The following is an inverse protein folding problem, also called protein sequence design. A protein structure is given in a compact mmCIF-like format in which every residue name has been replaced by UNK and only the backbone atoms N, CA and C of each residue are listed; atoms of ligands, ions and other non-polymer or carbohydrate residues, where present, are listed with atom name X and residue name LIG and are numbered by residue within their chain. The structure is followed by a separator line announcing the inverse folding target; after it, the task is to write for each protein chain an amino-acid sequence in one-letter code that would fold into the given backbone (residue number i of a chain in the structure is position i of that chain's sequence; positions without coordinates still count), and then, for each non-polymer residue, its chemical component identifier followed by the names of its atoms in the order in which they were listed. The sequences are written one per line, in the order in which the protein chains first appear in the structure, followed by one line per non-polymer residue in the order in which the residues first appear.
data_IF_268673983877
#
_entry.id   IF_268673983877
#
_cell.length_a   1.000
_cell.length_b   1.000
_cell.length_c   1.000
_cell.angle_alpha   90.00
_cell.angle_beta   90.00
_cell.angle_gamma   90.00
#
_symmetry.space_group_name_H-M   'P 1'
#
loop_
_entity.id
_entity.type
_entity.pdbx_description
1 polymer ?
#
# COMPACT_ATOMS: atom_id res chain seq x y z
N UNK A 1 3.38 20.99 -13.52
CA UNK A 1 4.33 22.36 -13.12
C UNK A 1 3.55 23.54 -12.03
N UNK A 2 4.62 23.06 -11.07
CA UNK A 2 4.56 24.39 -9.89
C UNK A 2 5.06 25.31 -10.24
N UNK A 3 5.14 26.21 -10.39
CA UNK A 3 5.18 27.33 -10.51
C UNK A 3 5.43 28.44 -9.02
N UNK A 4 5.92 29.04 -8.82
CA UNK A 4 6.32 29.81 -7.45
C UNK A 4 6.57 31.05 -8.02
N UNK A 5 5.92 32.00 -7.81
CA UNK A 5 6.13 33.88 -7.38
C UNK A 5 7.38 34.18 -6.98
N UNK A 6 8.25 33.37 -6.33
CA UNK A 6 9.77 33.75 -5.60
C UNK A 6 10.07 32.47 -4.95
N UNK A 7 11.60 33.09 -4.57
CA UNK A 7 12.29 32.29 -3.84
C UNK A 7 11.84 31.90 -2.76
N UNK A 8 11.73 32.95 -2.00
CA UNK A 8 10.66 32.67 -0.34
C UNK A 8 9.77 32.01 -0.67
N UNK A 9 8.84 31.78 -1.67
CA UNK A 9 7.90 31.11 -1.83
C UNK A 9 7.87 29.39 -1.48
N UNK A 10 9.03 28.99 -2.30
CA UNK A 10 9.64 28.22 -2.19
C UNK A 10 10.33 27.27 -0.69
N UNK A 11 11.24 28.23 -0.42
CA UNK A 11 11.35 27.76 1.10
C UNK A 11 10.38 27.67 2.02
N UNK A 12 9.22 28.50 2.20
CA UNK A 12 8.29 28.41 2.76
C UNK A 12 7.28 26.88 2.47
N UNK A 13 7.29 27.07 0.72
CA UNK A 13 6.44 25.47 1.29
C UNK A 13 7.16 24.52 1.69
N UNK A 14 8.44 24.59 1.32
CA UNK A 14 9.29 23.36 1.72
C UNK A 14 9.73 23.38 3.53
N UNK A 15 9.22 24.55 3.81
CA UNK A 15 9.51 24.55 5.64
C UNK A 15 8.01 23.97 5.93
N UNK A 16 6.91 23.89 5.39
CA UNK A 16 5.77 23.77 5.50
C UNK A 16 5.42 21.91 5.66
N UNK A 17 6.02 21.89 4.06
CA UNK A 17 5.76 20.30 3.80
C UNK A 17 6.98 19.24 4.91
N UNK A 18 8.49 19.93 5.48
CA UNK A 18 8.40 19.26 6.98
C UNK A 18 8.03 19.13 7.99
N UNK A 19 6.81 20.32 8.54
CA UNK A 19 5.95 20.47 9.09
C UNK A 19 5.23 19.58 9.40
N UNK A 20 4.36 19.27 8.14
CA UNK A 20 2.98 18.53 7.38
C UNK A 20 3.67 18.30 6.46
N UNK A 21 3.91 16.56 6.46
CA UNK A 21 3.94 15.74 5.09
C UNK A 21 3.10 15.53 4.63
N UNK A 22 2.10 15.16 5.11
CA UNK A 22 0.72 14.59 4.94
C UNK A 22 -0.36 16.22 3.94
N UNK A 23 0.23 17.21 4.07
CA UNK A 23 -0.54 18.84 4.29
C UNK A 23 -0.94 19.12 2.49
N UNK A 24 0.06 18.27 1.31
CA UNK A 24 0.09 18.48 0.41
C UNK A 24 0.91 20.13 -0.01
N UNK A 25 1.85 20.11 0.95
CA UNK A 25 2.66 21.44 0.10
C UNK A 25 3.74 20.68 -0.84
N UNK A 26 3.58 21.20 -1.97
CA UNK A 26 4.62 20.38 -2.87
C UNK A 26 5.80 21.41 -3.72
N UNK A 27 6.89 21.15 -3.18
CA UNK A 27 7.90 22.12 -4.22
C UNK A 27 8.27 21.66 -5.24
N UNK A 28 8.02 20.76 -5.91
CA UNK A 28 8.72 19.97 -7.30
C UNK A 28 6.88 19.08 -7.45
N UNK A 29 7.30 19.35 -8.82
CA UNK A 29 5.91 18.21 -9.39
C UNK A 29 6.17 17.13 -9.31
N UNK A 30 6.85 16.18 -9.07
CA UNK A 30 6.79 14.66 -8.81
C UNK A 30 6.68 14.50 -7.33
N UNK A 31 6.60 15.46 -6.60
CA UNK A 31 6.29 15.16 -5.10
C UNK A 31 4.53 15.15 -5.48
N UNK A 32 3.62 15.47 -5.95
CA UNK A 32 2.06 15.40 -6.53
C UNK A 32 1.83 16.93 -6.78
N UNK A 33 0.50 16.62 -7.13
CA UNK A 33 -0.25 18.09 -7.07
C UNK A 33 -1.65 17.96 -6.04
N UNK A 34 -2.08 19.13 -6.53
CA UNK A 34 -3.36 19.42 -5.93
C UNK A 34 -4.37 18.10 -6.31
N UNK A 35 -4.64 17.38 -7.22
CA UNK A 35 -5.34 16.66 -7.88
C UNK A 35 -5.24 15.11 -7.26
N UNK A 36 -3.83 14.88 -7.37
CA UNK A 36 -3.04 14.10 -6.70
C UNK A 36 -3.16 13.56 -4.81
N UNK A 37 -3.00 14.71 -4.33
CA UNK A 37 -3.36 15.18 -2.78
C UNK A 37 -5.04 15.10 -2.79
N UNK A 38 -5.97 15.57 -3.59
CA UNK A 38 -7.29 15.44 -2.96
C UNK A 38 -7.53 14.22 -2.93
N UNK A 39 -7.35 13.19 -4.00
CA UNK A 39 -7.92 11.90 -4.16
C UNK A 39 -7.14 10.93 -2.82
N UNK A 40 -5.34 11.31 -2.54
CA UNK A 40 -4.92 10.58 -1.35
C UNK A 40 -5.81 10.80 0.07
N UNK A 41 -6.07 12.46 0.14
CA UNK A 41 -6.95 12.87 1.38
C UNK A 41 -8.07 12.11 1.18
N UNK A 42 -8.69 11.62 0.06
CA UNK A 42 -9.99 10.76 0.20
C UNK A 42 -9.70 9.49 0.44
N UNK A 43 -8.92 8.90 0.28
CA UNK A 43 -8.58 7.63 0.31
C UNK A 43 -7.78 7.48 1.44
N UNK A 44 -7.66 8.39 2.32
CA UNK A 44 -7.23 8.50 3.23
C UNK A 44 -8.28 8.49 4.48
N UNK A 45 -9.21 8.94 4.27
CA UNK A 45 -10.41 8.75 5.06
C UNK A 45 -11.39 7.63 4.93
N UNK A 46 -11.58 6.92 3.77
CA UNK A 46 -12.37 5.72 3.20
C UNK A 46 -11.48 4.73 3.95
N UNK A 47 -10.18 4.71 3.83
CA UNK A 47 -9.25 3.44 4.44
C UNK A 47 -9.10 3.70 6.43
N UNK A 48 -10.02 4.51 6.68
CA UNK A 48 -9.67 5.40 8.33
C UNK A 48 -8.26 5.12 8.67
N UNK A 49 -6.93 5.36 7.52
CA UNK A 49 -5.48 5.46 7.98
C UNK A 49 -4.76 6.57 7.99
N UNK A 50 -3.80 6.53 8.57
CA UNK A 50 -2.96 7.79 8.66
C UNK A 50 -2.44 8.59 7.22
N UNK A 51 -2.14 7.63 6.52
CA UNK A 51 -1.93 8.10 5.08
C UNK A 51 -2.05 7.40 3.36
N UNK A 52 -2.58 7.40 2.94
CA UNK A 52 -2.76 6.71 1.50
C UNK A 52 -1.37 7.66 0.58
N UNK A 53 -0.56 6.72 0.12
CA UNK A 53 0.00 6.88 -1.16
C UNK A 53 -0.23 6.53 -2.09
N UNK A 54 0.17 6.95 -3.10
CA UNK A 54 -0.72 6.97 -4.57
C UNK A 54 0.80 6.35 -5.77
N UNK A 55 0.43 5.32 -6.28
CA UNK A 55 1.29 4.71 -7.33
C UNK A 55 0.84 4.50 -8.64
N UNK A 56 1.89 4.95 -9.59
CA UNK A 56 1.05 4.51 -10.75
C UNK A 56 0.37 2.71 -11.35
N UNK A 57 0.44 1.97 -10.44
CA UNK A 57 0.33 0.65 -10.41
C UNK A 57 -0.30 0.10 -9.67
N UNK A 58 -1.64 -0.92 -9.17
CA UNK A 58 -1.69 -1.61 -8.06
C UNK A 58 -0.03 -2.42 -7.36
N UNK A 59 0.36 -2.73 -8.69
CA UNK A 59 1.91 -3.76 -8.35
C UNK A 59 2.87 -2.98 -7.76
N UNK A 60 2.80 -1.35 -8.36
CA UNK A 60 3.55 -0.62 -8.06
C UNK A 60 3.26 -0.32 -5.99
N UNK A 61 1.92 -0.72 -6.04
CA UNK A 61 1.77 -0.49 -4.66
C UNK A 61 2.57 -1.71 -3.24
N UNK A 62 1.92 -2.52 -3.69
CA UNK A 62 2.38 -4.23 -3.61
C UNK A 62 4.26 -4.05 -3.49
N UNK A 63 4.83 -3.36 -4.35
CA UNK A 63 6.64 -3.04 -4.33
C UNK A 63 6.95 -2.21 -3.39
N UNK A 64 6.07 -1.12 -2.93
CA UNK A 64 6.38 -0.19 -2.24
C UNK A 64 5.99 -0.58 -1.00
N UNK A 65 4.88 -1.53 -0.49
CA UNK A 65 4.93 -2.17 0.84
C UNK A 65 6.24 -2.33 1.41
N UNK A 66 6.66 -3.93 0.35
CA UNK A 66 7.37 -4.74 0.54
C UNK A 66 9.05 -3.81 0.55
N UNK A 67 8.88 -3.48 0.13
CA UNK A 67 10.62 -2.15 -0.27
C UNK A 67 10.69 -1.62 0.81
N UNK A 68 9.60 -0.42 1.39
CA UNK A 68 10.31 -0.17 2.26
C UNK A 68 10.20 -0.60 4.10
N UNK A 69 9.84 -2.15 3.81
CA UNK A 69 10.20 -2.84 5.06
C UNK A 69 11.52 -3.92 4.97
N UNK A 70 11.53 -4.41 3.99
CA UNK A 70 12.59 -5.29 3.38
C UNK A 70 14.01 -4.96 3.14
N UNK A 71 15.26 -5.65 4.11
CA UNK A 71 16.36 -4.84 3.09
C UNK A 71 17.17 -6.41 3.12
N UNK A 72 18.25 -6.16 2.58
CA UNK A 72 19.13 -7.82 2.13
C UNK A 72 19.30 -8.68 3.64
N UNK A 73 18.91 -9.72 3.53
CA UNK A 73 19.13 -10.80 4.89
C UNK A 73 17.79 -10.91 5.26
N UNK A 74 17.07 -9.89 5.34
CA UNK A 74 15.73 -10.30 5.76
C UNK A 74 14.70 -11.26 5.18
N UNK A 75 14.00 -11.79 5.71
CA UNK A 75 13.12 -12.97 5.20
C UNK A 75 11.48 -11.74 5.44
N UNK A 76 10.75 -12.77 4.40
CA UNK A 76 9.17 -11.92 4.38
C UNK A 76 8.50 -13.56 4.41
N UNK A 77 7.02 -13.48 4.92
CA UNK A 77 6.27 -14.42 5.36
C UNK A 77 5.12 -13.96 3.70
N UNK A 78 4.52 -14.82 3.30
CA UNK A 78 3.76 -14.73 2.28
C UNK A 78 2.74 -15.88 1.97
N UNK A 79 1.43 -15.20 1.71
CA UNK A 79 0.27 -16.01 1.97
C UNK A 79 0.63 -16.96 0.48
N UNK A 80 0.25 -18.14 0.09
CA UNK A 80 0.38 -18.72 -0.81
C UNK A 80 -0.27 -18.51 -1.89
N UNK A 81 -2.00 -18.27 -1.76
CA UNK A 81 -2.62 -17.66 -2.86
C UNK A 81 -2.42 -16.32 -3.08
N UNK A 82 -1.54 -15.33 -2.97
CA UNK A 82 -1.00 -14.12 -3.26
C UNK A 82 -1.26 -14.19 -5.28
N UNK A 83 -1.90 -13.08 -5.52
CA UNK A 83 -1.56 -12.82 -6.80
C UNK A 83 -0.20 -12.77 -7.65
N UNK A 84 -0.30 -13.67 -8.92
CA UNK A 84 1.02 -13.97 -9.37
C UNK A 84 2.35 -13.13 -9.86
N UNK A 85 2.28 -11.74 -10.38
CA UNK A 85 2.93 -10.88 -10.06
C UNK A 85 4.02 -10.63 -8.40
N UNK A 86 2.99 -10.52 -7.40
CA UNK A 86 3.46 -10.95 -6.30
C UNK A 86 4.21 -12.11 -5.64
N UNK A 87 3.81 -12.98 -6.32
CA UNK A 87 4.44 -14.44 -6.21
C UNK A 87 6.02 -14.72 -6.93
N UNK A 88 5.54 -13.57 -8.28
CA UNK A 88 6.93 -13.50 -8.81
C UNK A 88 7.91 -12.73 -8.28
N UNK A 89 7.75 -11.56 -7.86
CA UNK A 89 8.53 -10.45 -7.11
C UNK A 89 9.00 -11.28 -5.75
N UNK A 90 8.18 -12.24 -5.05
CA UNK A 90 8.94 -12.57 -3.75
C UNK A 90 9.34 -13.72 -3.12
N UNK A 91 9.41 -14.62 -4.74
CA UNK A 91 9.72 -15.82 -4.60
C UNK A 91 11.14 -15.69 -5.72
N UNK A 92 11.40 -14.81 -6.62
CA UNK A 92 12.54 -15.23 -7.47
C UNK A 92 13.35 -13.72 -7.87
N UNK A 93 12.70 -12.40 -7.82
CA UNK A 93 13.31 -11.15 -7.92
C UNK A 93 14.08 -10.94 -6.28
N UNK A 94 13.25 -11.31 -5.37
CA UNK A 94 14.06 -10.59 -4.00
C UNK A 94 14.82 -11.79 -3.70
N UNK A 95 14.92 -12.41 -4.35
CA UNK A 95 16.15 -13.38 -3.72
C UNK A 95 17.33 -12.42 -4.46
N UNK A 96 17.24 -12.26 -5.73
CA UNK A 96 18.80 -11.13 -6.20
C UNK A 96 19.20 -10.20 -5.53
N UNK A 97 18.46 -9.94 -4.62
CA UNK A 97 18.51 -9.20 -3.12
C UNK A 97 19.28 -9.88 -1.98
N UNK A 98 19.19 -10.90 -1.85
CA UNK A 98 19.30 -11.64 -0.98
C UNK A 98 18.09 -11.39 0.31
N UNK A 99 17.09 -11.07 0.02
CA UNK A 99 15.67 -11.30 0.84
C UNK A 99 15.20 -12.88 0.48
N UNK A 100 14.86 -13.17 1.31
CA UNK A 100 14.49 -14.89 1.48
C UNK A 100 12.65 -14.93 1.66
N UNK A 101 12.01 -15.71 1.17
CA UNK A 101 10.42 -15.55 1.20
C UNK A 101 10.03 -17.13 1.65
N UNK A 102 9.29 -17.17 2.18
CA UNK A 102 8.60 -18.38 2.89
C UNK A 102 6.93 -18.04 2.69
N UNK A 103 6.34 -19.11 1.95
CA UNK A 103 4.77 -18.88 1.85
C UNK A 103 4.18 -19.95 3.31
N UNK A 104 3.02 -19.85 3.19
CA UNK A 104 2.26 -20.02 4.14
C UNK A 104 0.94 -20.46 3.65
N UNK A 105 0.27 -21.45 4.13
CA UNK A 105 -0.95 -21.98 3.67
C UNK A 105 -1.83 -21.18 4.53
N UNK A 106 -3.30 -20.59 3.76
CA UNK A 106 -4.20 -19.66 4.10
C UNK A 106 -4.89 -20.55 5.36
N UNK A 107 -5.45 -21.71 5.21
CA UNK A 107 -6.14 -22.51 6.15
C UNK A 107 -5.52 -23.07 6.88
N UNK A 108 -4.05 -23.04 7.53
CA UNK A 108 -2.89 -23.54 8.78
C UNK A 108 -2.25 -22.86 8.89
N UNK A 109 -2.38 -21.12 9.76
CA UNK A 109 -2.09 -20.50 10.13
C UNK A 109 -0.86 -20.91 11.21
N UNK A 110 -0.71 -21.84 11.85
CA UNK A 110 0.70 -22.29 12.28
C UNK A 110 1.49 -22.23 11.56
N UNK A 111 1.68 -22.84 10.18
CA UNK A 111 2.85 -22.57 8.81
C UNK A 111 3.33 -21.01 9.54
N UNK A 112 2.58 -20.51 9.32
CA UNK A 112 3.18 -18.72 9.78
C UNK A 112 4.16 -18.68 10.91
N UNK A 113 3.42 -19.48 12.16
CA UNK A 113 4.60 -19.74 13.43
C UNK A 113 5.65 -20.36 12.90
N UNK A 114 5.07 -21.53 12.46
CA UNK A 114 6.65 -22.17 12.12
C UNK A 114 7.71 -21.49 11.45
N UNK A 115 7.51 -20.68 10.51
CA UNK A 115 8.35 -19.63 9.50
C UNK A 115 8.94 -18.80 9.60
N UNK A 116 8.33 -17.85 11.02
CA UNK A 116 8.61 -16.84 11.71
C UNK A 116 10.67 -17.19 12.46
N UNK A 117 11.21 -16.41 11.98
CA UNK A 117 12.61 -16.45 12.72
C UNK A 117 13.02 -14.66 12.65
N UNK A 118 13.93 -14.54 13.82
CA UNK A 118 15.05 -13.85 13.99
C UNK A 118 14.94 -12.54 12.66
N UNK A 119 14.69 -12.93 11.13
CA UNK A 119 15.00 -12.30 9.83
C UNK A 119 13.69 -12.30 9.44
N UNK A 120 12.83 -12.51 10.29
CA UNK A 120 11.18 -12.00 9.47
C UNK A 120 10.78 -10.95 9.81
N UNK A 121 10.52 -9.74 8.95
CA UNK A 121 10.07 -8.37 9.13
C UNK A 121 8.78 -8.08 8.25
N UNK A 122 8.42 -8.81 7.15
CA UNK A 122 7.01 -8.78 7.17
C UNK A 122 6.23 -10.11 6.79
N UNK A 123 4.93 -9.87 7.07
CA UNK A 123 4.01 -10.54 6.68
C UNK A 123 2.88 -10.36 5.71
N UNK A 124 2.92 -10.79 4.38
CA UNK A 124 2.45 -10.35 3.52
C UNK A 124 1.16 -11.22 3.30
N UNK A 125 -0.51 -10.66 3.17
CA UNK A 125 -1.52 -11.22 3.03
C UNK A 125 -2.45 -10.92 1.79
N UNK A 126 -3.02 -11.71 1.03
CA UNK A 126 -3.79 -11.74 0.38
C UNK A 126 -5.52 -12.14 0.64
N UNK A 127 -6.07 -11.63 0.87
CA UNK A 127 -7.81 -11.92 1.20
C UNK A 127 -9.12 -11.13 0.76
N UNK A 128 -9.70 -11.69 0.11
CA UNK A 128 -9.94 -13.06 -0.26
C UNK A 128 -8.16 -13.65 -1.47
N UNK A 129 -7.88 -14.74 -1.13
CA UNK A 129 -6.70 -14.99 -2.28
C UNK A 129 -7.24 -14.97 -3.82
N UNK A 130 -5.89 -15.24 -4.51
CA UNK A 130 -5.99 -14.29 -5.78
C UNK A 130 -6.23 -16.15 -6.33
N UNK A 131 -7.37 -15.88 -7.72
CA UNK A 131 -7.80 -17.10 -8.40
C UNK A 131 -8.59 -18.32 -7.19
N UNK A 132 -8.29 -18.95 -6.37
CA UNK A 132 -9.15 -19.80 -5.21
C UNK A 132 -9.77 -19.01 -4.18
N UNK A 133 -9.89 -17.36 -4.14
CA UNK A 133 -10.49 -17.26 -3.06
C UNK A 133 -10.80 -17.17 -1.36
N UNK A 134 -9.59 -18.22 -1.17
CA UNK A 134 -9.23 -18.39 0.44
C UNK A 134 -9.83 -17.04 1.48
N UNK A 135 -10.55 -17.25 2.19
CA UNK A 135 -10.76 -16.44 3.79
C UNK A 135 -9.69 -16.70 4.54
N UNK A 136 -9.18 -16.00 5.16
CA UNK A 136 -8.00 -16.10 6.38
C UNK A 136 -8.71 -15.60 7.82
N UNK A 137 -7.90 -15.75 8.70
CA UNK A 137 -8.42 -15.01 9.87
C UNK A 137 -7.21 -14.19 10.46
N UNK A 138 -7.79 -12.62 9.85
CA UNK A 138 -6.80 -11.66 9.61
C UNK A 138 -6.46 -11.48 10.94
N UNK A 139 -7.65 -11.39 12.13
CA UNK A 139 -7.32 -10.95 13.59
C UNK A 139 -6.33 -11.98 14.04
N UNK A 140 -6.06 -13.60 13.84
CA UNK A 140 -4.92 -14.31 14.48
C UNK A 140 -3.81 -14.38 13.65
N UNK A 141 -3.99 -13.75 12.01
CA UNK A 141 -2.28 -13.46 11.97
C UNK A 141 -1.94 -11.42 12.82
N UNK A 142 -3.08 -10.86 12.53
CA UNK A 142 -2.38 -9.97 13.48
C UNK A 142 -1.51 -9.81 14.72
N UNK A 143 -2.68 -11.20 15.41
CA UNK A 143 -2.01 -11.15 16.74
C UNK A 143 -0.93 -11.64 16.84
N UNK A 144 -0.54 -12.70 15.62
CA UNK A 144 1.04 -12.99 15.45
C UNK A 144 1.94 -12.65 15.58
N UNK A 145 1.66 -11.36 14.18
CA UNK A 145 2.79 -10.68 14.29
C UNK A 145 3.11 -9.35 14.82
N UNK A 146 1.94 -9.31 15.78
CA UNK A 146 2.46 -8.29 16.88
C UNK A 146 3.17 -8.58 17.95
N UNK A 147 2.58 -9.77 18.77
CA UNK A 147 3.61 -10.83 19.57
C UNK A 147 5.41 -10.98 18.86
N UNK A 148 4.90 -11.14 17.76
CA UNK A 148 6.57 -11.00 17.01
C UNK A 148 7.45 -9.62 16.30
N UNK A 149 6.92 -8.72 16.49
CA UNK A 149 7.26 -7.29 16.09
C UNK A 149 7.29 -7.20 14.91
N UNK A 150 6.68 -8.10 14.14
CA UNK A 150 6.99 -8.40 12.70
C UNK A 150 5.69 -7.42 11.80
N UNK A 151 6.16 -6.35 10.72
CA UNK A 151 4.93 -5.82 10.36
C UNK A 151 4.15 -6.66 9.37
N UNK A 152 2.96 -5.97 8.98
CA UNK A 152 2.05 -6.72 8.34
C UNK A 152 1.09 -5.16 6.90
N UNK A 153 1.08 -6.16 5.68
CA UNK A 153 0.43 -5.80 4.53
C UNK A 153 -0.38 -6.86 4.26
N UNK A 154 -1.54 -6.50 3.33
CA UNK A 154 -2.48 -7.05 3.16
C UNK A 154 -2.62 -6.39 1.54
N UNK A 155 -2.80 -7.01 0.27
CA UNK A 155 -3.53 -6.53 -0.52
C UNK A 155 -5.56 -6.98 -0.34
N UNK A 156 -5.70 -5.60 -0.07
CA UNK A 156 -7.04 -5.69 0.00
C UNK A 156 -7.73 -5.13 -1.34
N UNK A 157 -7.64 -5.42 -2.11
CA UNK A 157 -8.03 -5.16 -3.83
C UNK A 157 -9.61 -5.53 -3.99
N UNK A 158 -9.86 -6.84 -3.48
CA UNK A 158 -11.05 -7.60 -3.33
C UNK A 158 -12.00 -6.62 -2.28
N UNK A 159 -11.73 -6.52 -1.05
CA UNK A 159 -12.52 -6.07 -0.30
C UNK A 159 -12.68 -4.73 0.07
N UNK A 160 -12.28 -4.12 -0.78
CA UNK A 160 -11.95 -2.52 -0.83
C UNK A 160 -12.18 -1.76 0.67
N UNK A 161 -11.63 -0.98 1.28
CA UNK A 161 -12.38 0.04 2.56
C UNK A 161 -14.14 0.01 2.75
N UNK A 162 -14.52 -0.62 2.06
CA UNK A 162 -15.85 -0.35 1.61
C UNK A 162 -16.50 -1.44 2.71
N UNK A 163 -15.74 -2.84 2.26
CA UNK A 163 -16.31 -4.02 3.10
C UNK A 163 -15.09 -4.11 4.72
N UNK A 164 -14.26 -3.82 4.33
CA UNK A 164 -12.69 -4.43 4.32
C UNK A 164 -12.11 -2.93 5.07
N UNK A 165 -11.61 -2.76 6.25
CA UNK A 165 -10.70 -1.68 6.87
C UNK A 165 -9.56 -2.47 7.79
N UNK A 166 -8.26 -3.21 6.50
CA UNK A 166 -7.31 -3.76 7.17
C UNK A 166 -6.27 -2.76 8.15
N UNK A 167 -6.26 -0.98 8.15
CA UNK A 167 -5.76 -0.53 8.86
C UNK A 167 -6.38 -0.54 10.62
N UNK A 168 -7.90 -0.19 10.31
CA UNK A 168 -8.50 -0.27 11.76
C UNK A 168 -8.33 -1.36 12.59
N UNK A 169 -8.63 -2.81 11.71
CA UNK A 169 -8.50 -4.06 12.23
C UNK A 169 -6.72 -4.35 12.56
N UNK A 170 -5.95 -3.51 12.58
CA UNK A 170 -4.42 -3.64 12.94
C UNK A 170 -3.47 -3.52 11.75
N UNK A 171 -3.37 -3.80 10.78
CA UNK A 171 -2.74 -3.66 9.79
C UNK A 171 -1.70 -2.79 9.46
N UNK A 172 -0.55 -2.98 9.04
CA UNK A 172 0.58 -1.53 9.16
C UNK A 172 0.02 -0.96 7.79
N UNK A 173 -0.35 -1.94 6.55
CA UNK A 173 -0.46 -1.46 5.29
C UNK A 173 -1.14 -1.94 4.69
N UNK A 174 -2.24 -1.72 3.97
CA UNK A 174 -3.70 -1.85 2.87
C UNK A 174 -3.52 -1.30 1.27
N UNK A 175 -2.95 -2.46 0.54
CA UNK A 175 -3.07 -2.30 -0.48
C UNK A 175 -3.92 -1.92 -1.17
N UNK A 176 -4.17 -1.33 -2.35
CA UNK A 176 -5.56 -1.40 -3.27
C UNK A 176 -5.15 -1.16 -4.80
N UNK A 177 -5.38 -1.92 -5.44
CA UNK A 177 -5.48 -1.86 -6.65
C UNK A 177 -6.30 -1.08 -7.29
N UNK A 178 -6.37 0.23 -8.22
CA UNK A 178 -7.22 1.57 -8.27
C UNK A 178 -7.86 1.09 -9.42
N UNK A 179 -6.86 0.42 -10.23
CA UNK A 179 -7.41 0.00 -11.60
C UNK A 179 -8.60 -0.61 -11.48
N UNK A 180 -9.42 -1.09 -10.46
CA UNK A 180 -10.37 -2.33 -10.18
C UNK A 180 -11.38 -1.63 -9.73
N UNK A 181 -11.68 -1.42 -8.87
CA UNK A 181 -13.62 -1.32 -8.11
C UNK A 181 -12.90 0.81 -7.74
N UNK A 182 -12.02 0.99 -7.12
CA UNK A 182 -11.86 2.35 -7.43
C UNK A 182 -12.16 2.89 -8.49
N UNK A 183 -11.55 2.60 -10.00
CA UNK A 183 -11.91 3.25 -10.88
C UNK A 183 -12.89 2.81 -11.81
N UNK A 184 -13.10 1.66 -12.00
CA UNK A 184 -14.46 0.94 -12.01
C UNK A 184 -14.98 1.21 -13.75
N UNK A 185 -14.09 1.42 -14.58
CA UNK A 185 -14.49 2.09 -15.65
C UNK A 185 -13.32 1.27 -16.82
N UNK A 186 -12.22 -0.01 -16.14
CA UNK A 186 -11.45 -0.25 -17.24
C UNK A 186 -10.86 0.93 -17.92
N UNK A 187 -10.41 2.03 -17.70
CA UNK A 187 -9.99 3.38 -18.25
C UNK A 187 -8.62 4.13 -17.51
N UNK A 188 -8.54 3.69 -16.66
CA UNK A 188 -7.12 4.10 -15.87
C UNK A 188 -6.30 2.74 -14.80
N UNK A 189 -4.99 2.98 -14.84
CA UNK A 189 -4.16 1.87 -14.16
C UNK A 189 -3.63 3.29 -13.33
N UNK A 190 -3.88 2.34 -11.69
CA UNK A 190 -3.54 3.39 -10.69
C UNK A 190 -3.20 1.83 -8.96
N UNK A 191 -2.33 2.47 -7.95
CA UNK A 191 -2.75 1.76 -7.18
C UNK A 191 -2.88 2.76 -5.75
N UNK A 192 -3.32 2.23 -4.52
CA UNK A 192 -3.41 3.09 -3.52
C UNK A 192 -2.40 2.14 -2.48
N UNK A 193 -1.31 2.81 -1.54
CA UNK A 193 -0.99 2.25 -0.49
C UNK A 193 -1.42 2.39 0.68
N UNK A 194 -2.29 2.36 2.06
CA UNK A 194 -2.95 2.66 2.99
C UNK A 194 -1.96 2.72 3.91
N UNK A 195 -1.44 3.62 4.95
CA UNK A 195 -0.54 3.12 5.94
C UNK A 195 -1.09 3.71 7.53
N UNK A 196 -0.54 3.32 8.50
CA UNK A 196 -0.54 3.83 9.92
C UNK A 196 0.55 4.77 10.39
N UNK A 197 0.48 4.91 11.08
CA UNK A 197 1.72 6.50 11.91
C UNK A 197 2.98 5.99 12.01
N UNK A 198 2.70 4.57 12.22
CA UNK A 198 4.09 3.30 12.34
C UNK A 198 5.40 3.55 11.28
N UNK A 199 4.42 2.91 9.89
CA UNK A 199 4.99 2.72 9.15
C UNK A 199 5.40 3.93 8.05
N UNK A 200 4.40 5.38 7.97
CA UNK A 200 4.62 6.33 6.97
C UNK A 200 5.74 6.90 6.86
N UNK A 201 6.67 7.06 7.99
CA UNK A 201 8.03 7.49 7.48
C UNK A 201 8.68 6.47 6.56
N UNK A 202 8.99 5.35 6.77
CA UNK A 202 9.98 4.22 5.76
C UNK A 202 8.93 4.63 4.28
N UNK A 203 7.63 3.98 4.33
CA UNK A 203 7.31 4.41 2.84
C UNK A 203 7.13 5.56 2.34
N UNK A 204 7.05 6.80 3.28
CA UNK A 204 7.77 7.79 2.45
C UNK A 204 8.99 7.93 2.06
N UNK A 205 9.98 7.52 2.77
CA UNK A 205 11.31 7.78 2.05
C UNK A 205 11.63 6.66 0.94
N UNK A 206 11.00 5.48 0.96
CA UNK A 206 10.93 4.30 -0.48
C UNK A 206 10.18 5.41 -1.73
N UNK A 207 8.87 5.60 -1.26
CA UNK A 207 8.33 6.37 -2.46
C UNK A 207 9.19 7.57 -2.78
N UNK A 208 9.84 8.50 -2.58
CA UNK A 208 10.87 9.78 -2.58
C UNK A 208 11.84 9.21 -3.32
N UNK A 209 12.25 7.72 -2.80
CA UNK A 209 13.87 7.20 -4.01
C UNK A 209 13.06 6.90 -5.27
N UNK A 210 12.02 6.01 -5.09
CA UNK A 210 11.25 4.84 -6.29
C UNK A 210 10.98 5.86 -7.28
N UNK A 211 10.25 7.00 -6.85
CA UNK A 211 9.15 8.07 -7.59
C UNK A 211 8.37 7.62 -7.98
N UNK A 212 7.69 6.18 -7.67
CA UNK A 212 6.43 5.43 -7.64
C UNK A 212 5.43 6.81 -7.37
N UNK A 213 4.70 7.37 -8.25
CA UNK A 213 3.77 8.39 -7.57
C UNK A 213 2.39 8.03 -8.99
N UNK A 214 1.46 8.34 -8.73
CA UNK A 214 0.35 8.26 -9.73
C UNK A 214 0.32 9.79 -10.26
N UNK A 215 0.27 9.40 -11.97
CA UNK A 215 0.03 11.00 -12.59
C UNK A 215 -1.65 11.72 -12.24
N UNK A 216 -1.61 13.09 -12.20
CA UNK A 216 -2.40 13.90 -11.90
C UNK A 216 -3.93 13.37 -12.91
N UNK A 217 -3.92 12.96 -13.88
CA UNK A 217 -4.78 12.54 -15.09
C UNK A 217 -5.55 11.01 -14.26
N UNK A 218 -4.49 9.97 -14.25
CA UNK A 218 -4.99 9.38 -13.48
C UNK A 218 -5.75 9.40 -12.14
N UNK A 219 -5.42 10.03 -11.30
CA UNK A 219 -5.86 10.48 -9.87
C UNK A 219 -7.38 11.00 -10.37
N UNK A 220 -7.49 12.26 -11.43
CA UNK A 220 -8.40 12.42 -11.83
C UNK A 220 -9.77 11.35 -12.33
N UNK A 221 -9.23 10.26 -13.15
CA UNK A 221 -10.34 9.05 -13.36
C UNK A 221 -10.56 8.34 -12.24
N UNK A 222 -9.47 8.07 -11.52
CA UNK A 222 -9.95 7.31 -10.11
C UNK A 222 -10.84 8.15 -9.37
N UNK A 223 -10.69 9.20 -9.05
CA UNK A 223 -11.75 10.14 -8.23
C UNK A 223 -12.91 10.33 -8.81
N UNK A 224 -12.85 10.26 -9.72
CA UNK A 224 -14.14 10.43 -10.63
C UNK A 224 -14.89 8.30 -10.51
N UNK A 225 -14.60 8.18 -10.24
CA UNK A 225 -14.89 6.55 -10.19
C UNK A 225 -15.06 6.30 -8.76
N UNK A 226 -14.30 6.65 -7.74
CA UNK A 226 -15.25 6.86 -6.39
C UNK A 226 -16.45 7.53 -6.61
N UNK A 227 -16.84 7.90 -6.74
CA UNK A 227 -18.33 8.60 -7.03
C UNK A 227 -19.27 7.96 -6.97
N UNK A 228 -19.33 6.45 -7.57
CA UNK A 228 -20.11 5.46 -7.88
C UNK A 228 -19.68 4.30 -7.47
N UNK A 229 -18.63 4.73 -6.19
CA UNK A 229 -18.12 2.83 -5.62
C UNK A 229 -18.82 2.73 -4.50
N UNK A 230 -19.85 3.03 -3.94
CA UNK A 230 -21.10 2.32 -3.17
C UNK A 230 -22.17 1.76 -3.90
N UNK A 231 -22.84 2.81 -4.63
CA UNK A 231 -23.38 2.16 -5.52
C UNK A 231 -23.05 0.85 -6.27
N UNK A 232 -21.74 0.75 -7.14
CA UNK A 232 -21.31 0.05 -7.72
C UNK A 232 -20.99 -1.62 -6.51
N UNK A 233 -20.31 -1.47 -5.28
CA UNK A 233 -20.53 -2.25 -4.80
C UNK A 233 -21.65 -2.92 -3.88
N UNK A 234 -22.70 -2.32 -3.78
CA UNK A 234 -23.98 -2.90 -3.85
C UNK A 234 -24.75 -3.53 -4.44
N UNK A 235 -24.40 -3.81 -5.27
CA UNK A 235 -25.06 -4.61 -6.38
C UNK A 235 -24.11 -5.93 -6.43
#
# INVERSE_FOLDING_TARGET
TIIFKSMQDIRKTQKKNIKDPTGGHYDYGRQGTSTTHTLSKILTKLEESYHVFLTPTGFGSVFLAIFSIVRPGDEIIVADPVYSPTRLLTKDYLKEFNINTKFYNPHNLNTIKKNISKKTKLIFVECPGSNSFEFQDLSKIISIAKKNKIFTAIDNTWGTPYFLKPIKLGFDMSIVSATKYYSGHSDVMGGSLAVNKKVFKKVQLAEKITGLRMGPDDAYLVTRGLRTLDVRLDR
#
